data_IF_482504317577
#
_entry.id   IF_482504317577
#
_cell.length_a   1.000
_cell.length_b   1.000
_cell.length_c   1.000
_cell.angle_alpha   90.00
_cell.angle_beta   90.00
_cell.angle_gamma   90.00
#
_symmetry.space_group_name_H-M   'P 1'
#
loop_
_entity.id
_entity.type
_entity.pdbx_description
1 polymer ?
#
# COMPACT_ATOMS: atom_id res chain seq x y z
N UNK A 1 57.31 13.15 37.35
CA UNK A 1 56.10 12.28 38.05
C UNK A 1 55.17 13.42 38.75
N UNK A 2 53.81 13.27 38.42
CA UNK A 2 52.91 12.22 38.36
C UNK A 2 51.90 12.69 37.08
N UNK A 3 52.01 11.78 36.53
CA UNK A 3 50.44 11.37 35.40
C UNK A 3 48.98 11.34 36.18
N UNK A 4 48.20 12.27 35.90
CA UNK A 4 46.73 12.37 36.20
C UNK A 4 45.92 12.00 34.59
N UNK A 5 45.56 10.40 34.81
CA UNK A 5 45.06 9.72 34.17
C UNK A 5 43.76 10.08 33.82
N UNK A 6 43.22 9.88 32.72
CA UNK A 6 42.02 9.82 31.95
C UNK A 6 41.06 9.11 32.57
N UNK A 7 39.95 9.46 32.72
CA UNK A 7 38.46 8.80 32.81
C UNK A 7 37.17 9.25 31.71
N UNK A 8 37.97 9.07 30.38
CA UNK A 8 36.54 9.25 29.72
C UNK A 8 35.45 8.25 30.04
N UNK A 9 34.73 8.46 30.53
CA UNK A 9 33.56 7.47 30.49
C UNK A 9 32.77 7.38 29.19
N UNK A 10 33.30 6.18 28.22
CA UNK A 10 32.11 5.84 27.42
C UNK A 10 30.60 5.89 28.09
N UNK A 11 29.94 6.76 27.89
CA UNK A 11 28.46 6.65 27.96
C UNK A 11 28.26 5.79 26.55
N UNK A 12 27.93 4.38 26.73
CA UNK A 12 27.29 3.94 25.83
C UNK A 12 25.89 4.22 25.99
N UNK A 13 25.28 4.90 24.76
CA UNK A 13 24.09 5.50 24.30
C UNK A 13 23.24 3.80 24.18
N UNK A 14 22.85 3.42 25.19
CA UNK A 14 21.64 2.71 25.17
C UNK A 14 20.55 3.35 24.89
N UNK A 15 20.10 3.64 23.33
CA UNK A 15 19.15 4.08 22.83
C UNK A 15 18.19 3.22 23.19
N UNK A 16 17.76 3.12 24.78
CA UNK A 16 16.77 2.64 25.35
C UNK A 16 15.39 3.50 24.68
N UNK A 17 14.61 2.49 23.89
CA UNK A 17 13.11 2.88 23.28
C UNK A 17 12.63 3.95 24.23
N UNK A 18 12.80 5.16 23.81
CA UNK A 18 12.54 6.68 24.84
C UNK A 18 10.98 6.37 24.24
N UNK A 19 9.87 6.36 25.33
CA UNK A 19 8.34 6.75 25.06
C UNK A 19 8.44 8.16 24.08
N UNK A 20 9.29 8.93 24.69
CA UNK A 20 9.85 10.66 22.94
C UNK A 20 9.70 9.89 22.15
N UNK A 21 9.98 8.98 21.66
CA UNK A 21 10.69 8.68 20.22
C UNK A 21 9.14 8.70 19.42
N UNK A 22 8.29 8.26 19.91
CA UNK A 22 6.99 7.61 19.14
C UNK A 22 5.90 8.52 19.65
N UNK A 23 6.40 9.94 19.82
CA UNK A 23 5.79 11.23 20.15
C UNK A 23 5.61 11.66 18.50
N UNK A 24 4.47 12.12 17.41
CA UNK A 24 4.38 12.83 16.54
C UNK A 24 5.23 14.18 16.05
N UNK A 25 6.46 14.18 16.49
CA UNK A 25 7.49 15.45 16.81
C UNK A 25 8.26 15.32 15.39
N UNK A 26 8.43 17.20 14.72
CA UNK A 26 9.48 17.39 13.83
C UNK A 26 10.56 16.46 13.67
N UNK A 27 11.23 16.52 15.12
CA UNK A 27 12.49 15.98 15.34
C UNK A 27 12.41 14.27 14.73
N UNK A 28 11.16 13.26 15.56
CA UNK A 28 11.31 12.09 15.27
C UNK A 28 10.70 11.68 13.71
N UNK A 29 9.85 12.59 12.88
CA UNK A 29 9.30 12.76 11.64
C UNK A 29 11.24 12.68 10.89
N UNK A 30 11.51 13.65 11.21
CA UNK A 30 12.67 14.11 10.41
C UNK A 30 13.96 12.99 10.39
N UNK A 31 14.45 12.83 11.45
CA UNK A 31 15.11 11.05 11.69
C UNK A 31 14.42 9.34 11.05
N UNK A 32 13.33 9.63 10.85
CA UNK A 32 12.53 9.03 10.36
C UNK A 32 12.42 8.59 8.46
N UNK A 33 12.78 10.01 8.23
CA UNK A 33 12.92 10.61 6.74
C UNK A 33 14.34 10.01 6.42
N UNK A 34 15.13 10.50 7.31
CA UNK A 34 16.56 9.96 6.80
C UNK A 34 17.10 8.65 7.05
N UNK A 35 16.73 7.95 8.07
CA UNK A 35 16.62 6.64 7.68
C UNK A 35 16.38 5.58 6.26
N UNK A 36 14.93 6.14 5.65
CA UNK A 36 14.37 6.10 4.81
C UNK A 36 15.36 6.75 3.53
N UNK A 37 15.41 7.66 3.83
CA UNK A 37 16.68 8.14 2.34
C UNK A 37 17.49 7.11 2.48
N UNK A 38 18.26 6.62 3.67
CA UNK A 38 19.53 5.49 3.58
C UNK A 38 19.36 4.30 3.45
N UNK A 39 17.81 3.93 2.80
CA UNK A 39 17.25 2.65 3.37
C UNK A 39 17.93 2.30 1.37
N UNK A 40 18.37 1.21 0.74
CA UNK A 40 18.70 0.27 -0.60
C UNK A 40 17.07 0.34 -1.07
N UNK A 41 16.10 -0.02 -0.55
CA UNK A 41 14.99 -0.91 -0.95
C UNK A 41 14.39 0.54 -1.51
N UNK A 42 14.18 1.89 -0.64
CA UNK A 42 13.99 3.57 -1.55
C UNK A 42 14.03 3.71 -2.82
N UNK A 43 15.09 3.41 -3.53
CA UNK A 43 16.02 3.42 -4.62
C UNK A 43 14.98 2.86 -5.85
N UNK A 44 14.34 1.61 -5.31
CA UNK A 44 13.38 1.63 -5.91
C UNK A 44 12.04 2.39 -6.72
N UNK A 45 11.52 3.29 -5.45
CA UNK A 45 10.85 4.49 -5.49
C UNK A 45 10.69 5.48 -5.60
N UNK A 46 12.34 5.62 -6.26
CA UNK A 46 12.31 7.34 -6.54
C UNK A 46 11.48 7.46 -7.89
N UNK A 47 11.43 8.78 -8.19
CA UNK A 47 11.01 9.48 -9.08
C UNK A 47 11.90 8.93 -10.69
N UNK A 48 11.05 8.40 -11.32
CA UNK A 48 12.03 8.48 -12.84
C UNK A 48 12.03 8.96 -14.19
N UNK A 49 10.56 10.50 -13.89
CA UNK A 49 10.30 11.58 -14.49
C UNK A 49 10.27 12.31 -13.87
N UNK A 50 9.96 13.67 -14.88
CA UNK A 50 9.26 15.00 -13.92
C UNK A 50 7.91 15.43 -14.09
N UNK A 51 7.36 14.20 -13.87
CA UNK A 51 5.80 14.40 -14.21
C UNK A 51 5.45 15.06 -12.45
N UNK A 52 4.48 15.60 -12.75
CA UNK A 52 3.41 16.67 -11.66
C UNK A 52 2.41 15.20 -10.50
N UNK A 53 2.80 13.82 -11.40
CA UNK A 53 2.17 12.90 -11.07
C UNK A 53 2.87 12.13 -10.40
N UNK A 54 4.17 12.22 -10.47
CA UNK A 54 5.26 11.51 -9.61
C UNK A 54 4.89 11.80 -8.07
N UNK A 55 4.79 11.75 -7.54
CA UNK A 55 5.18 11.55 -5.74
C UNK A 55 5.60 11.05 -4.97
N UNK A 56 6.39 11.09 -4.16
CA UNK A 56 7.79 10.44 -3.14
C UNK A 56 6.22 10.08 -2.29
N UNK A 57 5.70 10.26 -1.64
CA UNK A 57 5.06 10.75 -0.28
C UNK A 57 3.88 9.43 -0.17
N UNK A 58 4.81 8.47 0.41
CA UNK A 58 4.38 7.05 1.04
C UNK A 58 3.22 7.31 2.33
N UNK A 59 1.76 6.97 2.76
CA UNK A 59 1.28 6.61 3.35
C UNK A 59 0.46 5.51 3.85
N UNK A 60 0.33 5.49 5.20
CA UNK A 60 0.41 4.26 5.64
C UNK A 60 -1.62 4.21 6.26
N UNK A 61 -2.14 3.44 5.62
CA UNK A 61 -3.96 3.53 6.12
C UNK A 61 -3.77 2.00 7.23
N UNK A 62 -4.70 2.05 7.89
CA UNK A 62 -5.42 0.97 8.86
C UNK A 62 -6.83 1.04 8.58
N UNK A 63 -7.58 0.02 8.51
CA UNK A 63 -9.59 -0.40 7.92
C UNK A 63 -9.90 -0.37 9.78
N UNK A 64 -10.70 0.51 9.43
CA UNK A 64 -11.48 0.75 10.58
C UNK A 64 -12.53 -0.27 10.72
N UNK A 65 -12.70 -1.18 9.78
CA UNK A 65 -13.58 -2.21 10.10
C UNK A 65 -12.85 -3.54 10.53
N UNK A 66 -12.69 -3.97 11.66
CA UNK A 66 -12.02 -5.37 12.24
C UNK A 66 -12.16 -6.47 11.32
N UNK A 67 -10.98 -7.25 11.57
CA UNK A 67 -10.95 -8.45 10.69
C UNK A 67 -11.63 -9.73 11.47
N UNK A 68 -12.49 -10.29 10.87
CA UNK A 68 -12.80 -11.45 11.41
C UNK A 68 -11.44 -12.67 11.62
N UNK A 69 -11.94 -13.49 12.97
CA UNK A 69 -11.21 -14.16 13.06
C UNK A 69 -10.04 -15.14 12.33
N UNK A 70 -10.65 -15.35 11.02
CA UNK A 70 -9.94 -16.15 10.10
C UNK A 70 -10.33 -15.15 8.98
N UNK A 71 -10.42 -14.03 9.14
CA UNK A 71 -9.93 -13.34 7.53
C UNK A 71 -8.94 -12.98 7.32
N UNK A 72 -8.36 -13.43 6.01
CA UNK A 72 -6.97 -13.04 5.67
C UNK A 72 -6.92 -11.63 5.43
N UNK A 73 -5.65 -10.80 5.52
CA UNK A 73 -5.11 -9.23 5.66
C UNK A 73 -5.41 -9.16 3.84
N UNK A 74 -4.80 -10.16 3.17
CA UNK A 74 -4.90 -9.68 1.41
C UNK A 74 -6.32 -9.70 0.92
N UNK A 75 -7.55 -10.25 1.85
CA UNK A 75 -8.78 -10.40 1.37
C UNK A 75 -9.09 -8.85 1.16
N UNK A 76 -9.22 -8.38 0.33
CA UNK A 76 -9.30 -7.02 -0.01
C UNK A 76 -10.82 -6.60 -0.75
N UNK A 77 -11.19 -5.20 -0.62
CA UNK A 77 -12.45 -5.29 -1.05
C UNK A 77 -12.84 -5.52 -2.32
N UNK A 78 -13.56 -5.71 -3.19
CA UNK A 78 -13.63 -5.53 -4.30
C UNK A 78 -13.23 -4.18 -5.00
N UNK A 79 -13.23 -3.26 -4.31
CA UNK A 79 -13.81 -2.24 -5.01
C UNK A 79 -11.83 -1.37 -4.99
N UNK A 80 -11.21 -0.94 -6.31
CA UNK A 80 -10.29 -0.53 -6.71
C UNK A 80 -9.75 0.97 -5.85
N UNK A 81 -10.51 1.29 -5.50
CA UNK A 81 -10.20 2.16 -4.88
C UNK A 81 -10.63 2.25 -3.66
N UNK A 82 -10.02 2.80 -2.68
CA UNK A 82 -10.65 2.55 -0.89
C UNK A 82 -11.61 3.40 -0.68
N UNK A 83 -12.64 3.00 0.45
CA UNK A 83 -13.75 3.67 0.07
C UNK A 83 -13.15 4.98 1.33
N UNK A 84 -13.96 5.77 0.95
CA UNK A 84 -13.56 6.91 1.71
C UNK A 84 -13.87 7.08 3.14
N UNK A 85 -13.30 6.69 4.19
CA UNK A 85 -13.66 6.86 5.65
C UNK A 85 -13.74 5.05 6.20
N UNK A 86 -13.55 4.19 4.89
CA UNK A 86 -13.40 2.96 5.80
C UNK A 86 -11.83 2.93 6.13
N UNK A 87 -10.75 3.39 5.53
CA UNK A 87 -9.77 3.42 6.07
C UNK A 87 -9.51 4.66 6.48
N UNK A 88 -8.67 4.67 7.55
CA UNK A 88 -8.03 5.96 8.54
C UNK A 88 -6.21 5.93 8.41
N UNK A 89 -6.12 7.12 7.72
CA UNK A 89 -4.30 7.45 7.53
C UNK A 89 -3.86 7.71 8.90
N UNK A 90 -2.87 6.37 8.88
CA UNK A 90 -1.20 6.51 10.56
C UNK A 90 -1.11 8.18 10.34
N UNK A 91 -0.46 8.52 11.42
CA UNK A 91 0.30 9.99 12.01
C UNK A 91 1.18 10.01 10.50
N UNK A 92 2.08 10.78 10.31
CA UNK A 92 3.07 10.96 9.49
C UNK A 92 4.62 10.81 10.37
N UNK A 93 4.70 10.78 11.51
CA UNK A 93 5.79 9.98 11.88
C UNK A 93 5.96 8.11 12.27
N UNK A 94 4.19 7.96 12.14
CA UNK A 94 3.84 6.49 12.18
C UNK A 94 3.99 5.64 11.05
N UNK A 95 3.45 6.27 9.96
CA UNK A 95 3.69 6.11 8.23
C UNK A 95 5.19 5.89 8.43
N UNK A 96 6.05 6.92 8.63
CA UNK A 96 7.22 6.85 8.11
C UNK A 96 7.84 5.34 8.32
N UNK A 97 7.79 5.24 10.22
CA UNK A 97 8.08 4.10 10.27
C UNK A 97 7.60 2.75 10.36
N UNK A 98 6.26 3.02 10.09
CA UNK A 98 6.09 1.54 9.02
C UNK A 98 6.18 1.44 7.47
N UNK A 99 6.76 2.55 6.84
CA UNK A 99 7.68 2.31 5.75
C UNK A 99 9.03 1.95 5.60
N UNK A 100 9.48 2.45 6.87
CA UNK A 100 10.84 2.47 6.93
C UNK A 100 11.31 1.08 7.06
N UNK A 101 10.66 0.61 8.00
CA UNK A 101 10.94 -1.50 8.24
C UNK A 101 9.90 -1.76 7.48
N UNK A 102 9.13 -1.27 6.25
CA UNK A 102 8.58 -2.11 5.02
C UNK A 102 10.27 -2.03 4.15
N UNK A 103 10.81 -1.28 4.01
CA UNK A 103 11.46 -1.23 3.09
C UNK A 103 12.95 -1.73 3.33
N UNK A 104 13.33 -2.34 4.72
CA UNK A 104 13.94 -3.00 4.96
C UNK A 104 13.81 -4.47 4.40
N UNK A 105 12.69 -4.94 4.54
CA UNK A 105 12.47 -6.15 4.59
C UNK A 105 11.49 -6.61 2.86
N UNK A 106 11.21 -5.46 2.03
CA UNK A 106 10.32 -5.69 1.14
C UNK A 106 9.96 -6.46 0.43
N UNK A 107 10.55 -7.33 -0.36
CA UNK A 107 10.70 -8.76 -0.71
C UNK A 107 10.40 -9.71 -0.21
N UNK A 108 10.30 -9.90 0.79
CA UNK A 108 10.08 -11.16 1.98
C UNK A 108 8.74 -10.53 2.40
N UNK A 109 8.01 -9.15 2.49
CA UNK A 109 6.58 -8.79 3.05
C UNK A 109 5.80 -8.89 1.96
N UNK A 110 6.20 -8.44 0.48
CA UNK A 110 5.44 -8.47 -0.68
C UNK A 110 5.62 -10.12 -0.87
N UNK A 111 6.24 -10.88 -1.03
CA UNK A 111 6.09 -12.15 -1.34
C UNK A 111 5.08 -13.22 -0.32
N UNK A 112 5.18 -12.84 0.87
CA UNK A 112 4.56 -12.86 1.90
C UNK A 112 2.43 -12.68 1.67
N UNK A 113 3.05 -10.95 1.94
CA UNK A 113 1.19 -10.84 0.75
C UNK A 113 0.93 -11.57 -0.35
N UNK A 114 1.62 -11.34 -1.39
CA UNK A 114 1.33 -12.09 -2.72
C UNK A 114 0.92 -13.59 -2.63
N UNK A 115 1.75 -14.28 -1.70
CA UNK A 115 1.33 -15.48 -1.43
C UNK A 115 -0.36 -15.95 -0.44
N UNK A 116 -0.51 -15.13 0.29
CA UNK A 116 -2.05 -14.72 1.36
C UNK A 116 -2.80 -14.15 -0.02
N UNK A 117 -2.36 -13.55 -1.16
CA UNK A 117 -3.94 -13.01 -2.02
C UNK A 117 -4.01 -14.14 -2.69
N UNK A 118 -2.88 -15.15 -3.83
CA UNK A 118 -3.19 -15.99 -3.81
C UNK A 118 -4.14 -17.06 -3.63
N UNK A 119 -3.67 -17.13 -2.30
CA UNK A 119 -4.61 -18.23 -1.45
C UNK A 119 -6.68 -17.75 -0.97
N UNK A 120 -6.42 -15.95 -1.45
CA UNK A 120 -8.10 -15.51 -1.36
C UNK A 120 -8.50 -14.79 -2.95
N UNK A 121 -7.30 -14.91 -3.69
CA UNK A 121 -8.14 -14.80 -4.94
C UNK A 121 -8.90 -15.80 -5.40
N UNK A 122 -10.37 -15.42 -6.23
CA UNK A 122 -11.15 -16.27 -6.85
C UNK A 122 -10.51 -16.20 -8.33
N UNK A 123 -9.87 -17.28 -9.06
CA UNK A 123 -8.72 -17.09 -10.17
C UNK A 123 -10.25 -16.98 -10.82
N UNK A 124 -9.32 -16.43 -12.38
CA UNK A 124 -10.27 -16.62 -13.27
C UNK A 124 -11.50 -17.95 -13.90
N UNK A 125 -12.75 -17.23 -13.43
CA UNK A 125 -13.66 -18.50 -13.83
C UNK A 125 -14.10 -18.82 -14.75
N UNK A 126 -12.86 -20.17 -15.38
CA UNK A 126 -13.64 -20.82 -16.42
C UNK A 126 -14.94 -20.80 -17.27
N UNK A 127 -15.03 -20.55 -18.33
CA UNK A 127 -16.94 -20.92 -18.13
C UNK A 127 -17.52 -21.43 -18.00
N UNK A 128 -19.24 -21.43 -17.14
CA UNK A 128 -19.62 -22.75 -17.03
C UNK A 128 -20.03 -23.83 -17.75
N UNK A 129 -18.97 -24.54 -17.42
CA UNK A 129 -19.43 -26.18 -18.29
C UNK A 129 -20.74 -26.59 -17.42
N UNK A 130 -21.79 -26.72 -17.92
CA UNK A 130 -22.85 -27.82 -17.64
C UNK A 130 -22.48 -28.75 -17.35
N UNK A 131 -22.41 -29.75 -16.57
CA UNK A 131 -21.90 -30.80 -15.93
C UNK A 131 -22.82 -31.04 -14.77
N UNK A 132 -23.46 -31.94 -15.09
CA UNK A 132 -25.45 -32.36 -14.30
C UNK A 132 -24.78 -32.39 -13.12
N UNK A 133 -25.85 -32.37 -11.98
CA UNK A 133 -25.79 -33.06 -10.59
C UNK A 133 -25.44 -33.98 -10.76
N UNK A 134 -24.81 -34.79 -9.56
CA UNK A 134 -25.14 -36.42 -9.07
C UNK A 134 -24.45 -35.79 -7.57
N UNK A 135 -25.53 -36.12 -6.34
CA UNK A 135 -25.00 -36.20 -5.37
C UNK A 135 -24.14 -37.33 -4.61
N UNK A 136 -23.55 -36.29 -3.78
CA UNK A 136 -22.35 -37.36 -2.82
C UNK A 136 -22.12 -36.96 -1.85
N UNK A 137 -23.44 -37.08 -0.75
CA UNK A 137 -23.18 -37.12 0.74
C UNK A 137 -22.22 -38.46 1.24
N UNK A 138 -21.04 -37.16 2.12
CA UNK A 138 -20.24 -38.14 2.70
C UNK A 138 -19.87 -37.05 3.84
N UNK A 139 -20.94 -37.45 4.90
CA UNK A 139 -20.37 -37.06 6.50
C UNK A 139 -18.96 -37.70 7.03
N UNK A 140 -18.20 -36.76 7.26
CA UNK A 140 -16.99 -36.94 8.31
C UNK A 140 -17.35 -36.16 9.01
N UNK A 141 -18.59 -36.27 10.46
CA UNK A 141 -17.79 -35.62 11.27
C UNK A 141 -16.86 -36.29 12.22
N UNK A 142 -15.52 -35.40 12.55
CA UNK A 142 -14.77 -35.78 13.48
C UNK A 142 -13.35 -35.16 13.02
N UNK A 143 -13.55 -34.24 13.52
CA UNK A 143 -12.10 -32.92 13.74
C UNK A 143 -12.36 -31.65 14.15
N UNK A 144 -13.41 -31.93 15.01
CA UNK A 144 -13.47 -30.68 16.39
C UNK A 144 -13.04 -30.95 17.52
N UNK A 145 -11.46 -30.69 17.74
CA UNK A 145 -10.93 -31.14 18.70
C UNK A 145 -9.55 -30.89 18.84
N UNK A 146 -9.11 -30.95 18.31
CA UNK A 146 -7.18 -30.35 17.49
C UNK A 146 -6.70 -28.88 17.66
N UNK A 147 -8.01 -28.08 16.96
CA UNK A 147 -7.39 -26.47 16.85
C UNK A 147 -7.33 -25.61 17.77
N UNK A 148 -8.01 -25.81 18.59
CA UNK A 148 -8.38 -24.75 19.93
C UNK A 148 -7.20 -24.99 20.75
N UNK A 149 -6.32 -25.90 20.82
CA UNK A 149 -4.85 -25.63 22.03
C UNK A 149 -3.67 -24.95 21.16
N UNK A 150 -3.75 -25.05 19.40
CA UNK A 150 -2.34 -24.60 18.90
C UNK A 150 -2.32 -22.78 19.05
N UNK A 151 -3.87 -22.26 19.05
CA UNK A 151 -3.56 -20.93 19.13
C UNK A 151 -2.85 -20.12 19.91
N UNK A 152 -2.74 -20.56 21.37
CA UNK A 152 -2.07 -19.66 21.94
C UNK A 152 -0.44 -20.26 22.16
N UNK A 153 -0.08 -20.89 21.02
CA UNK A 153 1.89 -20.60 21.75
C UNK A 153 2.03 -19.86 20.68
N UNK A 154 1.46 -19.17 19.77
CA UNK A 154 1.88 -18.54 18.45
C UNK A 154 1.70 -17.13 18.43
N UNK A 155 1.77 -16.19 19.42
CA UNK A 155 1.36 -15.15 19.61
C UNK A 155 2.27 -14.40 20.45
N UNK A 156 3.17 -15.16 21.00
CA UNK A 156 4.29 -14.90 21.97
C UNK A 156 5.42 -14.15 21.30
N UNK A 157 5.37 -13.67 19.87
CA UNK A 157 6.79 -13.50 19.71
C UNK A 157 6.04 -12.05 18.01
N UNK A 158 5.12 -11.51 18.64
CA UNK A 158 4.75 -10.85 17.80
C UNK A 158 5.58 -9.03 18.20
N UNK A 159 6.33 -9.37 17.89
CA UNK A 159 7.66 -7.78 17.51
C UNK A 159 6.51 -7.02 16.62
N UNK A 160 5.63 -6.29 16.83
CA UNK A 160 5.28 -5.27 15.92
C UNK A 160 5.96 -4.13 15.80
N UNK A 161 5.67 -3.07 15.03
CA UNK A 161 6.13 -1.42 14.59
C UNK A 161 4.88 -0.52 15.76
N UNK A 162 5.88 -0.06 16.67
CA UNK A 162 5.10 1.19 17.40
C UNK A 162 4.19 1.83 16.67
N UNK A 163 3.02 2.09 17.05
CA UNK A 163 2.34 3.24 16.18
C UNK A 163 1.19 3.89 17.20
N UNK A 164 0.12 5.09 17.39
CA UNK A 164 -0.43 5.71 17.98
C UNK A 164 0.09 5.93 19.62
N UNK A 165 1.38 6.67 19.48
CA UNK A 165 1.72 6.67 20.72
C UNK A 165 2.32 5.30 21.43
N UNK A 166 2.45 4.18 21.09
CA UNK A 166 2.66 2.77 21.34
C UNK A 166 1.31 2.17 21.89
N UNK A 167 -0.04 2.54 21.44
CA UNK A 167 -1.38 1.93 22.29
C UNK A 167 -1.64 0.71 20.88
N UNK A 168 -0.91 0.57 19.61
CA UNK A 168 -1.28 -0.01 18.92
C UNK A 168 0.50 -0.56 18.20
N UNK A 169 0.36 -1.61 17.67
CA UNK A 169 1.71 -2.59 16.81
C UNK A 169 1.25 -2.90 15.56
N UNK A 170 1.73 -2.93 14.43
CA UNK A 170 1.83 -3.18 13.05
C UNK A 170 2.89 -4.19 12.58
N UNK A 171 1.71 -4.99 12.89
CA UNK A 171 2.54 -6.57 12.10
C UNK A 171 2.61 -6.54 10.57
N UNK A 172 4.07 -6.11 9.94
CA UNK A 172 3.64 -5.98 8.45
C UNK A 172 3.71 -7.57 7.80
N UNK A 173 4.16 -8.98 8.55
CA UNK A 173 3.74 -9.96 7.52
C UNK A 173 2.40 -10.30 7.78
N UNK A 174 1.49 -10.17 8.56
CA UNK A 174 0.08 -10.34 8.60
C UNK A 174 -0.30 -9.10 8.55
N UNK A 175 0.01 -7.95 7.77
CA UNK A 175 -0.47 -7.20 7.32
C UNK A 175 -1.80 -6.42 8.38
N UNK A 176 -1.62 -6.53 9.59
CA UNK A 176 -2.60 -6.15 10.86
C UNK A 176 -1.80 -5.32 11.71
N UNK A 177 -2.90 -4.21 12.10
CA UNK A 177 -2.96 -3.78 13.46
C UNK A 177 -3.50 -3.89 14.87
N UNK A 178 -2.52 -4.39 15.54
CA UNK A 178 -3.75 -4.70 17.29
C UNK A 178 -3.15 -3.96 18.12
N UNK A 179 -3.91 -4.03 18.85
CA UNK A 179 -3.99 -3.45 20.39
C UNK A 179 -2.71 -3.51 21.16
N UNK A 180 -2.16 -2.73 21.87
CA UNK A 180 -1.29 -3.73 22.55
C UNK A 180 -1.55 -3.93 24.38
N UNK A 181 -2.34 -3.01 24.89
CA UNK A 181 -3.12 -2.81 25.99
C UNK A 181 -4.06 -3.55 26.45
N UNK A 182 -4.62 -3.74 25.94
CA UNK A 182 -5.87 -4.46 26.01
C UNK A 182 -6.57 -5.28 25.04
N UNK A 183 -7.34 -6.63 25.11
CA UNK A 183 -7.74 -7.26 23.69
C UNK A 183 -8.96 -6.53 23.10
N UNK A 184 -8.63 -6.51 21.71
CA UNK A 184 -8.56 -6.28 20.68
C UNK A 184 -8.85 -7.00 19.67
N UNK A 185 -9.28 -6.79 18.52
CA UNK A 185 -9.41 -7.84 17.61
C UNK A 185 -8.32 -6.44 16.03
N UNK A 186 -7.82 -7.68 15.33
CA UNK A 186 -6.71 -6.85 14.66
C UNK A 186 -7.70 -5.67 13.25
N UNK A 187 -6.99 -4.83 12.72
CA UNK A 187 -7.29 -4.01 11.51
C UNK A 187 -6.38 -4.53 10.55
N UNK A 188 -6.54 -4.83 9.19
CA UNK A 188 -5.99 -4.74 8.25
C UNK A 188 -5.03 -3.05 8.21
N UNK A 189 -4.32 -3.39 7.23
CA UNK A 189 -3.25 -2.22 7.20
C UNK A 189 -2.76 -2.43 5.76
N UNK A 190 -2.74 -1.24 5.44
CA UNK A 190 -2.79 -1.10 3.62
C UNK A 190 -1.44 0.18 3.46
N UNK A 191 -0.78 -0.24 2.30
CA UNK A 191 0.19 0.34 2.27
C UNK A 191 -0.39 1.73 0.82
N UNK A 192 -0.04 2.71 0.78
CA UNK A 192 -0.82 4.02 -0.14
C UNK A 192 0.41 4.55 -0.48
N UNK A 193 0.92 3.92 -1.68
CA UNK A 193 1.83 4.65 -2.88
C UNK A 193 1.16 4.68 -4.12
N UNK A 194 0.18 4.65 -4.44
CA UNK A 194 -1.02 4.85 -5.10
C UNK A 194 -1.90 5.39 -5.19
N UNK A 195 -2.51 6.64 -5.72
CA UNK A 195 -3.31 7.06 -5.45
C UNK A 195 -4.34 7.27 -6.57
N UNK A 196 -5.95 7.37 -6.34
CA UNK A 196 -7.02 7.80 -7.13
C UNK A 196 -7.66 9.26 -6.74
N UNK A 197 -8.26 10.06 -7.95
CA UNK A 197 -9.03 11.11 -7.34
C UNK A 197 -10.46 10.65 -7.83
N UNK A 198 -11.14 10.17 -6.97
CA UNK A 198 -12.74 9.39 -7.31
C UNK A 198 -13.47 10.73 -6.81
N UNK A 199 -14.40 11.51 -7.35
CA UNK A 199 -15.79 11.87 -7.44
C UNK A 199 -15.53 13.22 -5.90
N UNK A 200 -14.36 13.87 -6.10
CA UNK A 200 -13.64 14.66 -5.47
C UNK A 200 -12.23 15.35 -5.56
N UNK A 201 -11.84 16.15 -4.07
CA UNK A 201 -10.71 16.87 -4.49
C UNK A 201 -9.22 15.84 -3.72
N UNK A 202 -9.98 14.58 -3.05
CA UNK A 202 -9.00 14.14 -2.00
C UNK A 202 -8.12 12.74 -2.80
N UNK A 203 -7.36 13.03 -2.64
CA UNK A 203 -6.69 11.61 -3.25
C UNK A 203 -6.55 9.97 -2.06
N UNK A 204 -7.61 8.82 -3.09
CA UNK A 204 -7.34 8.00 -2.19
C UNK A 204 -6.51 7.18 -2.46
N UNK A 205 -6.15 5.76 -0.79
CA UNK A 205 -5.59 4.95 -1.64
C UNK A 205 -6.26 3.76 -2.43
N UNK A 206 -5.39 3.54 -4.02
CA UNK A 206 -5.46 2.07 -4.20
C UNK A 206 -5.32 0.87 -3.79
N UNK A 207 -6.27 0.20 -4.14
CA UNK A 207 -6.13 -1.13 -3.40
C UNK A 207 -4.44 -1.67 -4.06
N UNK A 208 -3.77 -2.68 -3.05
CA UNK A 208 -2.55 -2.86 -3.14
C UNK A 208 -2.00 -3.56 -4.30
N UNK A 209 -2.84 -4.34 -4.67
CA UNK A 209 -2.92 -5.35 -5.79
C UNK A 209 -2.65 -4.80 -7.18
N UNK A 210 -3.35 -3.54 -7.64
CA UNK A 210 -3.55 -2.86 -7.93
C UNK A 210 -2.31 -1.78 -8.12
N UNK A 211 -2.07 -1.42 -7.16
CA UNK A 211 -0.72 -0.36 -6.89
C UNK A 211 0.65 -1.35 -7.36
N UNK A 212 0.57 -2.12 -7.04
CA UNK A 212 1.73 -2.89 -7.12
C UNK A 212 2.01 -3.13 -8.84
N UNK A 213 0.75 -3.68 -9.29
CA UNK A 213 0.53 -3.72 -10.59
C UNK A 213 1.06 -2.50 -11.41
N UNK A 214 0.83 -1.29 -10.74
CA UNK A 214 0.90 -0.05 -11.38
C UNK A 214 2.63 0.38 -10.88
N UNK A 215 3.28 -0.06 -10.17
CA UNK A 215 4.71 0.65 -9.81
C UNK A 215 5.41 -0.54 -10.75
N UNK A 216 4.92 -1.87 -10.91
CA UNK A 216 6.15 -2.89 -12.28
C UNK A 216 5.97 -1.98 -13.05
N UNK A 217 4.78 -1.84 -13.58
CA UNK A 217 4.56 -0.59 -14.86
C UNK A 217 5.42 0.23 -14.93
N UNK A 218 5.30 1.62 -14.42
CA UNK A 218 6.08 2.69 -13.96
C UNK A 218 7.32 2.29 -13.75
N UNK A 219 8.33 1.12 -13.03
CA UNK A 219 9.49 0.61 -13.41
C UNK A 219 9.80 0.37 -14.36
N UNK A 220 8.89 -0.27 -15.34
CA UNK A 220 8.98 -0.63 -16.65
C UNK A 220 9.41 0.11 -17.55
N UNK A 221 8.89 1.46 -17.28
CA UNK A 221 8.93 3.14 -18.14
C UNK A 221 7.74 3.10 -19.06
N UNK A 222 6.84 2.33 -18.55
CA UNK A 222 5.05 2.49 -19.83
C UNK A 222 5.28 3.76 -20.30
N UNK A 223 5.70 4.87 -19.67
CA UNK A 223 5.39 6.02 -20.67
C UNK A 223 6.69 6.04 -22.44
N UNK A 224 7.86 5.38 -22.11
CA UNK A 224 8.08 5.16 -23.51
C UNK A 224 8.06 4.20 -24.39
N UNK A 225 7.02 3.65 -23.71
CA UNK A 225 5.95 2.22 -24.51
C UNK A 225 5.01 2.77 -25.34
N UNK A 226 4.62 4.37 -25.60
CA UNK A 226 3.42 4.99 -25.95
C UNK A 226 3.27 4.70 -27.32
N UNK A 227 2.37 4.88 -27.76
CA UNK A 227 1.80 5.26 -29.10
C UNK A 227 0.86 6.04 -29.33
N UNK A 228 1.38 6.94 -30.66
CA UNK A 228 0.67 8.17 -30.78
C UNK A 228 -1.07 7.92 -31.29
N UNK A 229 -1.86 8.46 -30.96
CA UNK A 229 -2.96 7.79 -31.05
C UNK A 229 -3.85 8.72 -31.61
N UNK A 230 -5.31 8.31 -32.66
CA UNK A 230 -5.77 9.48 -33.12
C UNK A 230 -6.33 10.76 -32.35
N UNK A 231 -6.36 10.89 -31.31
CA UNK A 231 -6.69 12.35 -30.35
C UNK A 231 -5.71 13.32 -30.45
N UNK A 232 -4.26 12.38 -31.22
CA UNK A 232 -3.17 13.60 -30.85
C UNK A 232 -2.31 13.51 -30.10
N UNK A 233 -2.90 12.15 -28.89
CA UNK A 233 -1.47 12.43 -28.09
C UNK A 233 -1.18 10.84 -27.74
N UNK A 234 0.51 10.79 -27.16
CA UNK A 234 0.91 9.46 -27.05
C UNK A 234 -0.16 8.69 -25.97
N UNK A 235 0.07 7.82 -26.60
CA UNK A 235 -1.04 7.06 -24.79
C UNK A 235 -0.16 5.45 -24.87
N UNK A 236 0.00 4.38 -23.42
CA UNK A 236 -0.01 3.42 -23.26
C UNK A 236 -1.06 2.49 -22.51
N UNK A 237 -1.28 1.43 -23.10
CA UNK A 237 -2.51 0.96 -21.94
C UNK A 237 -1.42 -0.35 -21.03
N UNK A 238 -2.11 -0.41 -20.07
CA UNK A 238 -1.49 -1.42 -18.95
C UNK A 238 -3.24 -2.00 -18.54
N UNK A 239 -3.33 -3.30 -18.67
CA UNK A 239 -4.06 -4.07 -18.68
C UNK A 239 -3.77 -4.22 -16.93
N UNK A 240 -4.74 -4.28 -16.19
CA UNK A 240 -4.65 -4.86 -14.29
C UNK A 240 -5.01 -6.48 -14.52
N UNK A 241 -4.95 -7.01 -13.95
CA UNK A 241 -5.41 -7.95 -13.35
C UNK A 241 -6.04 -8.09 -11.42
N UNK A 242 -6.80 -9.19 -11.90
CA UNK A 242 -7.73 -8.97 -10.40
C UNK A 242 -9.29 -9.24 -10.50
N UNK A 243 -9.94 -9.14 -9.43
CA UNK A 243 -11.35 -9.21 -9.37
C UNK A 243 -11.89 -8.83 -10.98
N UNK A 244 -11.81 -6.85 -10.78
CA UNK A 244 -12.63 -6.24 -12.14
C UNK A 244 -12.25 -6.17 -13.23
N UNK A 245 -12.93 -7.39 -14.72
CA UNK A 245 -12.50 -7.76 -15.69
C UNK A 245 -12.17 -6.23 -16.46
N UNK A 246 -11.59 -6.42 -17.51
CA UNK A 246 -11.56 -5.24 -18.40
C UNK A 246 -10.66 -4.08 -17.56
N UNK A 247 -10.17 -3.93 -16.47
CA UNK A 247 -9.48 -3.42 -15.73
C UNK A 247 -7.88 -2.33 -16.07
N UNK A 248 -8.15 -1.23 -17.00
CA UNK A 248 -6.54 -0.73 -17.16
C UNK A 248 -6.58 0.40 -16.69
N UNK A 249 -5.03 0.62 -16.92
CA UNK A 249 -4.85 2.09 -16.56
C UNK A 249 -4.20 2.77 -17.90
N UNK A 250 -4.84 3.57 -18.14
CA UNK A 250 -3.63 4.35 -19.39
C UNK A 250 -3.07 5.97 -18.87
N UNK A 251 -1.82 5.54 -19.62
CA UNK A 251 -0.83 6.35 -19.06
C UNK A 251 -0.18 7.18 -20.73
N UNK A 252 -0.55 8.83 -20.73
CA UNK A 252 -0.45 9.81 -21.69
C UNK A 252 0.13 10.37 -20.96
N UNK A 253 0.75 11.70 -22.36
CA UNK A 253 1.47 12.75 -22.22
C UNK A 253 2.80 12.40 -22.60
N UNK A 254 3.85 13.60 -22.75
CA UNK A 254 5.43 13.99 -23.83
C UNK A 254 6.40 13.33 -23.02
N UNK A 255 7.21 12.88 -23.47
CA UNK A 255 8.25 12.68 -22.97
C UNK A 255 9.01 12.53 -21.74
N UNK A 256 8.72 12.84 -20.83
CA UNK A 256 9.07 12.89 -19.14
C UNK A 256 7.87 12.95 -18.18
N UNK A 257 6.94 13.70 -18.67
CA UNK A 257 5.87 14.11 -18.73
C UNK A 257 4.53 13.21 -18.38
N UNK A 258 3.75 12.60 -17.64
CA UNK A 258 2.56 11.49 -17.78
C UNK A 258 1.31 11.92 -16.99
N UNK A 259 0.56 11.62 -17.31
CA UNK A 259 -1.11 11.46 -16.38
C UNK A 259 -0.84 10.13 -17.01
N UNK A 260 -1.94 9.33 -15.62
CA UNK A 260 -2.59 8.41 -16.12
C UNK A 260 -4.09 8.41 -15.62
N UNK A 261 -4.72 7.74 -15.73
CA UNK A 261 -6.27 7.13 -15.61
C UNK A 261 -6.58 5.82 -15.60
N UNK A 262 -7.17 5.77 -14.79
CA UNK A 262 -7.53 3.87 -14.04
C UNK A 262 -9.72 4.05 -14.86
N UNK A 263 -9.43 2.72 -15.71
CA UNK A 263 -10.48 3.18 -16.54
C UNK A 263 -11.16 1.61 -16.60
N UNK A 264 -12.43 0.96 -16.64
CA UNK A 264 -12.57 0.12 -17.06
C UNK A 264 -13.56 -0.34 -18.69
N UNK A 265 -13.05 -1.43 -18.91
CA UNK A 265 -13.89 -1.52 -20.55
C UNK A 265 -15.32 -1.94 -20.03
N UNK A 266 -16.34 -1.14 -20.66
CA UNK A 266 -17.23 -1.53 -21.04
C UNK A 266 -17.88 -2.60 -22.23
N UNK A 267 -18.41 -3.48 -21.46
CA UNK A 267 -18.54 -5.16 -21.88
C UNK A 267 -18.97 -4.84 -23.87
N UNK A 268 -18.27 -4.94 -24.19
CA UNK A 268 -18.35 -5.67 -25.88
C UNK A 268 -17.78 -4.72 -27.37
N UNK A 269 -17.44 -3.18 -26.61
CA UNK A 269 -16.97 -2.24 -27.55
C UNK A 269 -16.00 -1.87 -27.13
N UNK A 270 -14.92 -1.36 -28.35
CA UNK A 270 -13.75 -1.00 -28.65
C UNK A 270 -14.20 0.43 -28.92
N UNK A 271 -14.65 1.04 -28.09
CA UNK A 271 -14.87 2.58 -28.28
C UNK A 271 -13.84 3.41 -28.19
N UNK A 272 -12.98 4.27 -29.12
CA UNK A 272 -12.23 5.06 -28.62
C UNK A 272 -13.37 6.16 -27.76
N UNK A 273 -12.82 6.07 -26.25
CA UNK A 273 -13.63 6.86 -25.11
C UNK A 273 -12.59 7.75 -25.24
N UNK A 274 -13.11 9.43 -25.11
CA UNK A 274 -12.09 10.25 -25.27
C UNK A 274 -11.85 10.48 -23.92
N UNK A 275 -10.72 10.44 -23.80
CA UNK A 275 -9.71 11.07 -22.46
C UNK A 275 -10.98 12.12 -21.90
N UNK A 276 -11.11 11.32 -20.08
CA UNK A 276 -11.89 12.24 -19.43
C UNK A 276 -13.47 12.03 -19.18
N UNK A 277 -13.92 11.11 -20.04
CA UNK A 277 -15.29 11.03 -19.54
C UNK A 277 -15.57 9.67 -18.29
N UNK A 278 -15.06 9.00 -18.52
CA UNK A 278 -15.42 8.07 -17.41
C UNK A 278 -14.23 7.09 -16.83
N UNK A 279 -12.82 7.89 -16.88
CA UNK A 279 -11.17 7.56 -16.33
C UNK A 279 -11.48 8.48 -15.35
N UNK A 280 -10.88 7.19 -13.98
CA UNK A 280 -10.45 7.97 -12.93
C UNK A 280 -9.22 8.76 -12.44
N UNK A 281 -8.71 9.60 -12.68
CA UNK A 281 -7.35 10.05 -12.24
C UNK A 281 -6.47 9.26 -11.63
N UNK A 282 -5.38 9.05 -12.01
CA UNK A 282 -4.34 8.33 -10.92
C UNK A 282 -3.18 9.19 -10.98
N UNK A 283 -2.32 8.46 -9.77
CA UNK A 283 -1.10 9.53 -9.62
C UNK A 283 -0.24 8.37 -8.30
N UNK A 284 0.86 8.46 -8.66
CA UNK A 284 1.93 7.89 -7.83
C UNK A 284 2.61 9.10 -6.83
N UNK A 285 2.23 8.47 -5.51
CA UNK A 285 2.81 9.38 -4.09
C UNK A 285 1.42 10.04 -3.92
N UNK A 286 1.11 10.23 -2.61
CA UNK A 286 0.30 11.26 -1.78
C UNK A 286 0.36 12.70 -2.33
N UNK A 287 -0.64 13.46 -2.25
CA UNK A 287 -0.23 14.70 -2.70
C UNK A 287 -1.41 15.33 -1.96
N UNK A 288 -1.30 16.14 -1.32
CA UNK A 288 -2.38 17.32 -0.40
C UNK A 288 -3.21 17.92 -1.46
N UNK A 289 -4.25 18.14 -1.23
CA UNK A 289 -5.21 19.33 -2.24
C UNK A 289 -5.02 20.73 -2.34
N UNK A 290 -3.86 21.31 -1.20
CA UNK A 290 -3.33 22.59 -1.09
C UNK A 290 -2.29 22.65 -2.03
N UNK A 291 -1.94 22.13 -2.98
CA UNK A 291 -0.80 22.72 -3.64
C UNK A 291 -0.95 24.16 -4.31
N UNK A 292 0.05 25.17 -3.33
CA UNK A 292 0.27 26.69 -3.17
C UNK A 292 -0.15 26.53 -4.74
N UNK A 293 -0.82 27.87 -4.93
CA UNK A 293 -1.44 28.50 -6.29
C UNK A 293 -0.43 29.36 -6.60
N UNK A 294 0.11 29.35 -8.08
CA UNK A 294 0.90 30.06 -8.72
C UNK A 294 1.31 31.24 -7.49
N UNK A 295 2.55 31.68 -6.61
CA UNK A 295 2.63 33.36 -6.24
C UNK A 295 2.90 33.83 -7.52
N UNK A 296 1.83 34.33 -8.58
CA UNK A 296 1.88 35.43 -9.08
C UNK A 296 2.64 36.63 -8.45
N UNK A 297 4.23 36.68 -9.47
CA UNK A 297 5.29 37.51 -8.98
C UNK A 297 4.46 38.74 -9.82
N UNK A 298 3.82 40.00 -9.29
CA UNK A 298 3.66 41.29 -9.26
C UNK A 298 4.83 42.03 -9.55
N UNK A 299 4.75 42.26 -11.33
CA UNK A 299 5.55 42.91 -11.51
C UNK A 299 5.57 44.91 -11.09
#
# INVERSE_FOLDING_TARGET
MASGSTSNGNESKIEETSPDLLKNTPSNIARLEDEIEQCKGREKYLAQTRSPSDGGDVRWFFCKIPLAENELAASVPRTEIVGKGEYLRFGTRDSLAIEASFLQREEELLSCWWKEYAECSEGPTGRPSTSNMLDGQVNVSSLEGGLSTKIYEVEEERVGIPVKGGLNEVDLVKRHSFPVYWSGENRRVLRGHWFARKGGLDWLPLREDVAEQLEIAYRSKVWHRRRFQPSGLFAARVDLQGSTLGLHALFTGEDDTWEAWLSVDASGFSSIIPLGANGIKIRRGYSTSHSAKPTQVSA
#
